data_IF_002617091592
#
_entry.id   IF_002617091592
#
_cell.length_a   1.000
_cell.length_b   1.000
_cell.length_c   1.000
_cell.angle_alpha   90.00
_cell.angle_beta   90.00
_cell.angle_gamma   90.00
#
_symmetry.space_group_name_H-M   'P 1'
#
loop_
_entity.id
_entity.type
_entity.pdbx_description
1 polymer ?
#
# COMPACT_ATOMS: atom_id res chain seq x y z
N UNK A 1 -26.23 -1.97 -12.71
CA UNK A 1 -25.17 -2.38 -13.19
C UNK A 1 -23.79 -2.73 -12.08
N UNK A 2 -23.37 -3.79 -11.78
CA UNK A 2 -22.83 -4.15 -11.37
C UNK A 2 -21.29 -3.51 -11.62
N UNK A 3 -20.92 -2.62 -10.87
CA UNK A 3 -19.78 -1.99 -11.10
C UNK A 3 -18.40 -3.37 -10.75
N UNK A 4 -18.23 -3.88 -11.31
CA UNK A 4 -17.13 -5.02 -10.76
C UNK A 4 -15.61 -4.04 -10.88
N UNK A 5 -15.28 -3.74 -9.68
CA UNK A 5 -14.04 -2.84 -9.46
C UNK A 5 -12.69 -3.74 -9.73
N UNK A 6 -12.00 -3.28 -10.64
CA UNK A 6 -10.72 -3.95 -11.20
C UNK A 6 -9.73 -4.03 -9.40
N UNK A 7 -9.09 -5.34 -9.29
CA UNK A 7 -8.68 -5.09 -7.97
C UNK A 7 -7.04 -5.19 -8.65
N UNK A 8 -6.27 -3.99 -7.82
CA UNK A 8 -4.62 -3.16 -7.70
C UNK A 8 -4.39 -3.72 -6.70
N UNK A 9 -3.23 -4.82 -6.80
CA UNK A 9 -2.52 -5.16 -5.61
C UNK A 9 -1.24 -4.88 -5.98
N UNK A 10 -0.44 -3.70 -4.69
CA UNK A 10 0.52 -3.41 -4.99
C UNK A 10 1.73 -4.21 -3.45
N UNK A 11 2.49 -4.25 -3.88
CA UNK A 11 3.93 -4.80 -3.07
C UNK A 11 4.50 -3.78 -2.89
N UNK A 12 5.04 -3.31 -1.16
CA UNK A 12 6.12 -2.23 -1.42
C UNK A 12 6.79 -2.98 -0.40
N UNK A 13 8.48 -3.40 -0.15
CA UNK A 13 9.25 -3.53 0.62
C UNK A 13 10.20 -2.65 1.33
N UNK A 14 10.17 -1.91 0.78
CA UNK A 14 11.04 -0.14 1.64
C UNK A 14 10.55 1.26 1.27
N UNK A 15 10.61 2.06 2.19
CA UNK A 15 10.17 3.11 2.41
C UNK A 15 10.71 4.18 0.75
N UNK A 16 11.67 3.97 0.18
CA UNK A 16 12.43 4.06 -1.15
C UNK A 16 11.16 3.78 -2.11
N UNK A 17 10.90 3.08 -2.09
CA UNK A 17 9.64 2.59 -3.23
C UNK A 17 8.42 2.92 -2.73
N UNK A 18 7.85 3.13 -1.48
CA UNK A 18 6.65 3.88 -0.85
C UNK A 18 6.91 5.05 -1.46
N UNK A 19 7.71 6.06 -1.11
CA UNK A 19 7.55 7.67 -1.17
C UNK A 19 6.96 7.75 -3.36
N UNK A 20 7.48 6.83 -4.09
CA UNK A 20 7.37 6.58 -5.29
C UNK A 20 6.06 6.19 -5.44
N UNK A 21 5.53 5.17 -5.10
CA UNK A 21 3.81 4.40 -5.05
C UNK A 21 3.07 5.38 -4.40
N UNK A 22 3.68 6.68 -3.76
CA UNK A 22 2.27 7.59 -2.80
C UNK A 22 1.07 8.17 -3.54
N UNK A 23 1.60 8.79 -4.91
CA UNK A 23 0.87 9.24 -5.58
C UNK A 23 0.01 8.72 -5.93
N UNK A 24 0.05 7.11 -6.78
CA UNK A 24 -0.29 6.37 -7.38
C UNK A 24 -0.83 5.44 -6.48
N UNK A 25 -0.78 4.96 -5.47
CA UNK A 25 -1.58 4.36 -4.13
C UNK A 25 -2.58 5.48 -4.03
N UNK A 26 -2.52 6.46 -3.95
CA UNK A 26 -3.87 8.12 -3.54
C UNK A 26 -4.57 7.62 -5.28
N UNK A 27 -4.11 7.60 -6.43
CA UNK A 27 -5.13 7.38 -7.32
C UNK A 27 -5.74 6.26 -7.59
N UNK A 28 -5.28 5.18 -7.27
CA UNK A 28 -5.71 3.89 -7.24
C UNK A 28 -6.88 3.89 -6.23
N UNK A 29 -7.13 4.10 -4.71
CA UNK A 29 -7.56 4.41 -3.82
C UNK A 29 -9.05 5.17 -4.40
N UNK A 30 -8.81 6.47 -4.78
CA UNK A 30 -9.43 7.21 -5.29
C UNK A 30 -10.67 7.62 -6.22
N UNK A 31 -10.01 5.73 -7.15
CA UNK A 31 -10.84 5.34 -8.42
C UNK A 31 -11.87 4.84 -8.54
N UNK A 32 -12.89 5.17 -9.01
CA UNK A 32 -14.53 4.42 -8.62
C UNK A 32 -14.36 3.20 -9.43
N UNK A 33 -13.39 2.57 -10.21
CA UNK A 33 -13.18 1.87 -11.05
C UNK A 33 -12.44 0.71 -10.29
N UNK A 34 -11.44 1.23 -9.46
CA UNK A 34 -10.09 0.41 -8.99
C UNK A 34 -10.92 0.17 -7.80
N UNK A 35 -10.11 -0.94 -7.06
CA UNK A 35 -9.82 -1.29 -5.90
C UNK A 35 -7.70 -1.58 -5.37
N UNK A 36 -7.70 -0.92 -4.33
CA UNK A 36 -6.92 -0.57 -3.95
C UNK A 36 -6.40 -2.16 -2.89
N UNK A 37 -5.37 -2.80 -3.68
CA UNK A 37 -5.12 -3.77 -2.06
C UNK A 37 -3.98 -4.04 -2.20
N UNK A 38 -3.10 -3.97 -1.03
CA UNK A 38 -1.39 -3.14 0.00
C UNK A 38 -1.02 -3.99 0.42
N UNK A 39 0.07 -4.46 0.16
CA UNK A 39 1.16 -5.50 1.36
C UNK A 39 2.19 -4.54 1.14
N UNK A 40 2.42 -4.93 2.78
CA UNK A 40 3.70 -4.38 3.27
C UNK A 40 4.74 -5.29 3.06
N UNK A 41 5.84 -4.91 3.27
CA UNK A 41 7.05 -6.61 3.24
C UNK A 41 8.29 -5.75 3.71
N UNK A 42 9.18 -6.89 4.23
CA UNK A 42 10.85 -6.61 4.17
C UNK A 42 11.65 -5.45 5.01
N UNK A 43 11.66 -4.52 4.93
CA UNK A 43 12.43 -3.25 5.35
C UNK A 43 10.93 -2.31 6.18
N UNK A 44 9.73 -2.08 5.61
CA UNK A 44 8.92 -2.17 6.06
C UNK A 44 8.71 -2.60 7.69
N UNK A 45 8.48 -3.76 7.80
CA UNK A 45 8.42 -4.34 9.24
C UNK A 45 9.61 -4.54 10.10
N UNK A 46 10.66 -4.58 9.16
CA UNK A 46 11.79 -4.45 10.29
C UNK A 46 11.91 -3.33 11.38
N UNK A 47 12.08 -3.88 12.73
CA UNK A 47 12.39 -2.15 13.67
C UNK A 47 13.55 -1.28 13.87
N UNK A 48 14.57 -2.71 13.26
CA UNK A 48 15.89 -2.31 12.37
C UNK A 48 15.76 -0.57 11.38
N UNK A 49 15.01 -0.48 11.17
CA UNK A 49 14.50 0.47 9.45
C UNK A 49 13.20 1.13 10.07
N UNK A 50 12.90 1.08 11.38
CA UNK A 50 11.69 2.04 11.79
C UNK A 50 10.44 1.69 11.66
N UNK A 51 10.16 0.42 11.32
CA UNK A 51 8.53 -0.07 11.35
C UNK A 51 7.95 0.55 10.20
N UNK A 52 8.33 1.05 9.26
CA UNK A 52 8.05 1.83 8.44
C UNK A 52 6.49 1.42 7.62
N UNK A 53 5.95 0.73 7.52
CA UNK A 53 4.46 0.15 7.57
C UNK A 53 3.76 0.68 8.49
N UNK A 54 4.16 1.59 9.51
CA UNK A 54 3.24 2.38 10.62
C UNK A 54 2.98 3.87 9.73
N UNK A 55 3.97 4.20 9.14
CA UNK A 55 4.03 5.37 8.35
C UNK A 55 3.00 5.22 7.26
N UNK A 56 2.69 4.19 6.65
CA UNK A 56 1.78 3.53 5.29
C UNK A 56 0.24 3.68 5.84
N UNK A 57 -0.06 3.39 7.79
CA UNK A 57 -1.40 3.28 7.96
C UNK A 57 -1.42 4.70 8.19
N UNK A 58 -0.23 5.53 9.13
CA UNK A 58 -0.68 6.81 9.25
C UNK A 58 -1.16 7.81 7.91
N UNK A 59 -0.92 7.62 6.81
CA UNK A 59 -1.08 7.99 5.53
C UNK A 59 -2.15 7.31 5.09
N UNK A 60 -3.54 7.02 5.93
CA UNK A 60 -4.46 6.81 5.60
C UNK A 60 -4.79 5.37 4.42
N UNK A 61 -3.81 4.50 4.63
CA UNK A 61 -3.62 3.60 3.99
C UNK A 61 -3.75 2.08 5.07
N UNK A 62 -5.14 0.98 4.10
CA UNK A 62 -4.96 -0.29 4.68
C UNK A 62 -4.03 -0.77 3.81
N UNK A 63 -3.31 -1.51 4.90
CA UNK A 63 -2.29 -2.88 4.57
C UNK A 63 -3.71 -3.81 4.87
N UNK A 64 -3.13 -4.73 3.35
CA UNK A 64 -4.21 -5.33 3.72
C UNK A 64 -3.35 -7.15 3.71
N UNK A 65 -2.23 -7.64 3.89
CA UNK A 65 -1.17 -8.26 4.35
C UNK A 65 -0.26 -7.76 4.28
N UNK A 66 0.90 -7.99 5.36
CA UNK A 66 2.03 -8.03 5.21
C UNK A 66 3.02 -9.79 5.55
N UNK A 67 4.08 -9.59 5.13
CA UNK A 67 4.81 -10.74 4.81
C UNK A 67 5.97 -10.56 5.24
N UNK A 68 6.84 -11.49 6.36
CA UNK A 68 7.74 -11.55 6.65
C UNK A 68 8.74 -12.07 5.54
#
# INVERSE_FOLDING_TARGET
MIINRRKICVVTGARAEYGLFYPVLKKIRDSDSLELQLIATTMHLSEEFGSTYKQIENDGFKIDETIE
#
